data_IF_263107450681
#
_entry.id   IF_263107450681
#
_cell.length_a   1.000
_cell.length_b   1.000
_cell.length_c   1.000
_cell.angle_alpha   90.00
_cell.angle_beta   90.00
_cell.angle_gamma   90.00
#
_symmetry.space_group_name_H-M   'P 1'
#
loop_
_entity.id
_entity.type
_entity.pdbx_description
1 polymer ?
#
# COMPACT_ATOMS: atom_id res chain seq x y z
N UNK A 1 -34.12 58.35 -56.59
CA UNK A 1 -34.95 57.87 -57.05
C UNK A 1 -35.91 56.93 -56.91
N UNK A 2 -37.33 56.97 -57.06
CA UNK A 2 -38.32 56.55 -57.69
C UNK A 2 -39.53 55.25 -56.90
N UNK A 3 -40.12 55.77 -56.57
CA UNK A 3 -41.30 55.48 -56.75
C UNK A 3 -42.12 54.21 -57.16
N UNK A 4 -42.61 53.72 -56.69
CA UNK A 4 -44.16 54.48 -56.55
C UNK A 4 -45.54 53.25 -56.09
N UNK A 5 -46.44 53.93 -55.79
CA UNK A 5 -47.50 53.53 -55.44
C UNK A 5 -48.14 52.98 -55.85
N UNK A 6 -48.66 52.17 -55.51
CA UNK A 6 -50.41 51.79 -55.95
C UNK A 6 -51.39 50.95 -54.65
N UNK A 7 -52.23 52.00 -54.83
CA UNK A 7 -53.53 52.30 -54.24
C UNK A 7 -54.48 51.09 -55.12
N UNK A 8 -54.84 50.05 -54.20
CA UNK A 8 -56.78 49.64 -54.31
C UNK A 8 -57.59 49.60 -53.49
N UNK A 9 -58.49 50.55 -53.23
CA UNK A 9 -59.41 50.23 -52.61
C UNK A 9 -60.62 49.73 -53.01
N UNK A 10 -61.01 48.45 -52.05
CA UNK A 10 -62.48 47.72 -52.51
C UNK A 10 -63.19 47.26 -51.36
N UNK A 11 -64.13 47.88 -51.29
CA UNK A 11 -64.81 48.34 -50.53
C UNK A 11 -66.17 46.74 -50.36
N UNK A 12 -65.39 45.48 -49.84
CA UNK A 12 -67.07 45.00 -50.23
C UNK A 12 -67.77 44.64 -48.43
N UNK A 13 -68.91 45.39 -48.64
CA UNK A 13 -69.53 45.51 -47.12
C UNK A 13 -69.84 43.90 -47.22
N UNK A 14 -69.31 43.59 -46.27
CA UNK A 14 -69.88 42.24 -45.78
C UNK A 14 -70.76 42.82 -44.32
N UNK A 15 -72.14 42.65 -45.27
CA UNK A 15 -73.51 42.66 -44.19
C UNK A 15 -73.72 41.33 -43.23
N UNK A 16 -73.97 41.15 -42.10
CA UNK A 16 -73.84 40.39 -41.23
C UNK A 16 -75.39 38.99 -41.30
N UNK A 17 -74.61 38.40 -41.87
CA UNK A 17 -75.74 37.60 -41.76
C UNK A 17 -76.57 36.43 -40.59
N UNK A 18 -77.60 37.55 -39.93
CA UNK A 18 -78.62 36.51 -38.80
C UNK A 18 -79.16 35.73 -39.09
N UNK A 19 -78.89 34.19 -38.70
CA UNK A 19 -80.03 33.40 -39.24
C UNK A 19 -81.21 33.51 -38.32
N UNK A 20 -82.03 33.21 -38.70
CA UNK A 20 -83.79 33.34 -37.94
C UNK A 20 -83.33 32.64 -36.68
N UNK A 21 -84.19 33.28 -35.15
CA UNK A 21 -84.15 32.56 -33.68
C UNK A 21 -85.05 31.64 -33.76
N UNK A 22 -84.71 30.25 -33.60
CA UNK A 22 -85.41 29.24 -32.84
C UNK A 22 -85.51 29.13 -31.95
N UNK A 23 -86.56 29.26 -31.04
CA UNK A 23 -86.68 29.21 -29.74
C UNK A 23 -87.26 27.63 -29.01
N UNK A 24 -86.58 26.63 -30.11
CA UNK A 24 -87.11 25.25 -29.80
C UNK A 24 -86.05 24.48 -29.52
N UNK A 25 -84.53 25.31 -30.14
CA UNK A 25 -83.53 24.06 -30.16
C UNK A 25 -82.90 24.30 -28.93
N UNK A 26 -83.04 23.61 -28.11
CA UNK A 26 -81.90 23.18 -26.50
C UNK A 26 -81.37 21.93 -27.34
N UNK A 27 -80.67 22.06 -28.18
CA UNK A 27 -79.56 20.71 -28.08
C UNK A 27 -78.65 20.44 -27.54
N UNK A 28 -79.28 19.90 -26.06
CA UNK A 28 -78.30 19.45 -24.86
C UNK A 28 -77.19 18.81 -25.29
N UNK A 29 -76.30 18.62 -26.57
CA UNK A 29 -75.34 17.25 -26.82
C UNK A 29 -74.28 18.35 -26.88
N UNK A 30 -74.06 19.84 -26.22
CA UNK A 30 -72.94 20.58 -26.31
C UNK A 30 -71.99 20.55 -25.09
N UNK A 31 -72.47 20.23 -23.74
CA UNK A 31 -72.03 20.78 -22.43
C UNK A 31 -71.13 19.28 -21.53
N UNK A 32 -71.30 18.41 -22.51
CA UNK A 32 -70.62 17.10 -21.94
C UNK A 32 -69.32 17.11 -22.55
N UNK A 33 -68.50 17.59 -23.39
CA UNK A 33 -67.26 17.78 -23.76
C UNK A 33 -66.75 18.66 -23.34
N UNK A 34 -66.73 19.75 -22.54
CA UNK A 34 -66.10 20.62 -22.13
C UNK A 34 -65.56 20.07 -20.84
N UNK A 35 -65.83 19.48 -19.85
CA UNK A 35 -66.09 19.06 -18.57
C UNK A 35 -64.79 17.95 -18.22
N UNK A 36 -64.21 17.39 -19.70
CA UNK A 36 -62.98 16.18 -19.46
C UNK A 36 -62.33 16.89 -19.81
N UNK A 37 -61.72 17.77 -19.51
CA UNK A 37 -60.28 18.00 -19.60
C UNK A 37 -59.51 18.55 -18.56
N UNK A 38 -59.97 18.18 -17.24
CA UNK A 38 -58.94 18.41 -16.25
C UNK A 38 -59.85 17.28 -15.41
N UNK A 39 -59.46 16.07 -15.20
CA UNK A 39 -58.64 14.83 -14.48
C UNK A 39 -57.39 15.26 -14.17
N UNK A 40 -57.45 15.15 -13.26
CA UNK A 40 -55.81 15.27 -12.33
C UNK A 40 -55.75 14.42 -12.12
N UNK A 41 -54.42 14.03 -13.29
CA UNK A 41 -53.76 13.14 -13.32
C UNK A 41 -52.78 12.39 -12.00
N UNK A 42 -53.41 11.64 -11.41
CA UNK A 42 -52.80 10.68 -9.95
C UNK A 42 -51.38 10.74 -10.17
N UNK A 43 -50.82 11.18 -9.23
CA UNK A 43 -49.42 11.39 -9.22
C UNK A 43 -48.97 10.30 -8.81
N UNK A 44 -48.02 9.33 -10.47
CA UNK A 44 -47.89 8.22 -10.41
C UNK A 44 -47.43 7.81 -9.06
N UNK A 45 -48.05 7.00 -7.88
CA UNK A 45 -47.72 6.89 -6.71
C UNK A 45 -47.00 5.20 -6.90
N UNK A 46 -46.86 4.86 -8.06
CA UNK A 46 -45.75 3.86 -8.34
C UNK A 46 -44.98 3.73 -8.32
N UNK A 47 -44.35 5.19 -9.57
CA UNK A 47 -42.96 5.40 -9.26
C UNK A 47 -42.10 5.72 -8.45
N UNK A 48 -42.86 6.39 -7.27
CA UNK A 48 -42.36 6.55 -6.02
C UNK A 48 -41.93 5.38 -5.26
N UNK A 49 -42.84 4.62 -5.27
CA UNK A 49 -42.56 3.14 -4.78
C UNK A 49 -41.77 2.48 -4.99
N UNK A 50 -41.66 2.35 -6.57
CA UNK A 50 -40.28 1.76 -7.01
C UNK A 50 -38.84 2.34 -6.90
N UNK A 51 -38.70 3.82 -6.95
CA UNK A 51 -37.73 4.46 -6.52
C UNK A 51 -37.13 4.13 -5.11
N UNK A 52 -38.36 4.28 -4.23
CA UNK A 52 -38.03 3.60 -2.67
C UNK A 52 -37.54 2.21 -2.74
N UNK A 53 -38.04 1.33 -2.90
CA UNK A 53 -37.52 -0.12 -3.26
C UNK A 53 -35.99 0.10 -3.72
N UNK A 54 -35.83 0.43 -4.92
CA UNK A 54 -34.96 0.17 -5.97
C UNK A 54 -33.60 0.85 -4.94
N UNK A 55 -33.88 2.16 -4.08
CA UNK A 55 -32.91 3.06 -3.17
C UNK A 55 -32.82 2.05 -1.94
N UNK A 56 -34.04 1.35 -1.35
CA UNK A 56 -33.62 0.22 -0.33
C UNK A 56 -32.51 -0.77 -0.57
N UNK A 57 -32.71 -1.72 -1.86
CA UNK A 57 -32.16 -2.54 -2.58
C UNK A 57 -30.14 -1.99 -2.81
N UNK A 58 -30.43 -0.94 -2.96
CA UNK A 58 -29.22 0.06 -2.90
C UNK A 58 -28.10 0.11 -2.05
N UNK A 59 -29.02 0.48 -0.77
CA UNK A 59 -28.59 0.76 0.65
C UNK A 59 -28.39 -0.63 1.17
N UNK A 60 -29.11 -1.66 0.86
CA UNK A 60 -28.98 -2.93 1.51
C UNK A 60 -27.13 -3.89 0.45
N UNK A 61 -26.93 -3.22 -0.49
CA UNK A 61 -25.60 -3.79 -0.87
C UNK A 61 -24.77 -3.04 -0.98
N UNK A 62 -25.04 -2.05 -0.53
CA UNK A 62 -23.61 -1.21 -0.04
C UNK A 62 -23.38 -0.99 0.94
N UNK A 63 -24.68 -1.32 2.35
CA UNK A 63 -24.07 -1.18 3.73
C UNK A 63 -23.19 -2.45 3.93
N UNK A 64 -23.15 -3.65 3.54
CA UNK A 64 -22.00 -4.66 3.81
C UNK A 64 -20.33 -3.78 3.24
N UNK A 65 -20.38 -3.53 1.98
CA UNK A 65 -19.19 -3.35 1.72
C UNK A 65 -18.72 -2.11 2.31
N UNK A 66 -19.96 -0.91 3.15
CA UNK A 66 -18.92 0.03 4.02
C UNK A 66 -18.69 -0.64 5.20
N UNK A 67 -19.40 -1.46 5.59
CA UNK A 67 -18.92 -1.73 7.01
C UNK A 67 -17.51 -2.85 6.77
N UNK A 68 -17.72 -3.70 5.67
CA UNK A 68 -16.02 -4.19 5.12
C UNK A 68 -15.04 -3.48 5.46
N UNK A 69 -15.15 -1.96 4.63
CA UNK A 69 -14.14 -1.01 4.46
C UNK A 69 -13.76 -0.49 6.14
N UNK A 70 -14.38 0.08 6.55
CA UNK A 70 -14.66 0.23 7.99
C UNK A 70 -13.60 -0.72 9.03
N UNK A 71 -13.69 -2.44 8.94
CA UNK A 71 -12.84 -3.33 9.55
C UNK A 71 -12.03 -3.50 9.05
N UNK A 72 -11.47 -3.23 7.67
CA UNK A 72 -10.19 -2.99 7.07
C UNK A 72 -9.44 -1.50 6.99
N UNK A 73 -9.91 -0.83 7.49
CA UNK A 73 -9.07 0.22 7.96
C UNK A 73 -8.74 0.24 9.35
N UNK A 74 -9.31 -0.13 9.95
CA UNK A 74 -9.25 -0.70 11.88
C UNK A 74 -8.20 -1.64 12.06
N UNK A 75 -8.36 -2.56 11.03
CA UNK A 75 -7.18 -3.62 10.82
C UNK A 75 -5.78 -3.07 10.80
N UNK A 76 -6.30 -2.51 9.84
CA UNK A 76 -4.61 -1.65 9.17
C UNK A 76 -3.93 -0.76 9.96
N UNK A 77 -4.94 0.28 10.21
CA UNK A 77 -4.24 1.49 11.55
C UNK A 77 -3.55 0.52 12.99
N UNK A 78 -4.28 -0.37 13.23
CA UNK A 78 -3.93 -1.39 14.30
C UNK A 78 -2.31 -1.88 13.57
N UNK A 79 -2.47 -2.67 13.05
CA UNK A 79 -1.32 -3.33 12.38
C UNK A 79 0.17 -2.14 12.33
N UNK A 80 -0.15 -0.92 11.73
CA UNK A 80 0.70 0.22 10.98
C UNK A 80 1.02 0.61 12.39
N UNK A 81 0.16 0.98 13.52
CA UNK A 81 1.00 1.43 14.54
C UNK A 81 1.73 0.17 15.43
N UNK A 82 1.27 -0.83 15.57
CA UNK A 82 2.31 -1.92 16.22
C UNK A 82 3.42 -2.52 15.54
N UNK A 83 3.22 -1.89 14.47
CA UNK A 83 4.68 -1.95 12.90
C UNK A 83 5.43 -0.58 13.44
N UNK A 84 4.59 0.50 13.56
CA UNK A 84 5.39 1.36 13.62
C UNK A 84 6.48 0.96 15.29
N UNK A 85 5.68 0.72 16.16
CA UNK A 85 5.88 1.02 17.57
C UNK A 85 7.25 -0.27 17.61
N UNK A 86 6.92 -1.38 17.27
CA UNK A 86 8.28 -2.36 17.19
C UNK A 86 8.95 -2.23 16.90
N UNK A 87 9.49 -0.84 15.14
CA UNK A 87 10.41 -1.04 14.41
C UNK A 87 10.92 0.55 14.40
N UNK A 88 10.24 0.90 15.48
CA UNK A 88 10.56 2.61 15.86
C UNK A 88 10.64 3.09 14.39
N UNK A 89 9.74 2.82 13.44
CA UNK A 89 9.98 3.43 12.10
C UNK A 89 9.51 5.22 12.62
N UNK A 90 10.08 6.30 11.82
CA UNK A 90 9.64 7.64 12.05
C UNK A 90 7.79 7.97 11.53
N UNK A 91 7.39 7.15 10.95
CA UNK A 91 5.84 7.62 9.79
C UNK A 91 5.50 6.20 10.27
N UNK A 92 4.28 5.59 10.57
CA UNK A 92 3.51 5.11 10.35
C UNK A 92 3.43 4.10 9.12
N UNK A 93 3.57 2.83 8.91
CA UNK A 93 3.98 1.93 7.69
C UNK A 93 2.34 1.76 7.19
N UNK A 94 2.34 2.22 5.58
CA UNK A 94 1.48 1.82 4.73
C UNK A 94 0.95 0.46 4.89
N UNK A 95 0.26 0.04 5.32
CA UNK A 95 -0.93 -1.41 5.38
C UNK A 95 -2.28 -1.54 4.78
N UNK A 96 -1.79 -2.32 3.95
CA UNK A 96 -3.26 -2.60 2.78
C UNK A 96 -3.78 -4.04 3.87
N UNK A 97 -4.68 -4.53 3.54
CA UNK A 97 -5.28 -5.72 3.82
C UNK A 97 -6.47 -6.08 2.67
N UNK A 98 -5.65 -7.05 1.52
CA UNK A 98 -6.28 -7.64 0.52
C UNK A 98 -7.45 -8.96 0.64
N UNK A 99 -8.24 -8.74 -0.28
CA UNK A 99 -9.26 -9.72 -0.54
C UNK A 99 -10.61 -8.46 0.09
N UNK A 100 -11.65 -9.93 -0.60
CA UNK A 100 -13.26 -9.44 0.13
C UNK A 100 -13.51 -10.09 0.00
N UNK A 101 -14.89 -10.42 1.22
CA UNK A 101 -14.63 -9.45 2.27
C UNK A 101 -13.96 -10.15 3.39
N UNK A 102 -13.08 -8.60 4.08
CA UNK A 102 -12.36 -8.20 4.86
C UNK A 102 -12.98 -8.63 6.84
N UNK A 103 -14.72 -8.70 6.46
CA UNK A 103 -14.96 -8.63 7.66
C UNK A 103 -14.98 -10.38 8.17
N UNK A 104 -15.15 -11.34 7.00
CA UNK A 104 -15.33 -12.92 6.89
C UNK A 104 -13.41 -13.15 6.90
N UNK A 105 -12.74 -12.80 6.52
CA UNK A 105 -10.85 -13.59 7.09
C UNK A 105 -11.18 -12.61 8.31
N UNK A 106 -11.08 -11.43 9.24
CA UNK A 106 -11.09 -11.22 10.04
C UNK A 106 -11.68 -12.27 11.35
N UNK A 107 -12.87 -12.73 10.91
CA UNK A 107 -13.78 -13.14 11.95
C UNK A 107 -13.71 -14.66 12.13
N UNK A 108 -12.71 -14.81 10.63
CA UNK A 108 -11.88 -16.62 10.83
C UNK A 108 -10.95 -16.38 11.70
N UNK A 109 -10.17 -14.98 11.80
CA UNK A 109 -8.36 -14.95 12.21
C UNK A 109 -7.59 -15.49 11.18
N UNK A 110 -7.76 -15.24 10.20
CA UNK A 110 -7.30 -15.80 8.85
C UNK A 110 -6.87 -14.53 7.86
N UNK A 111 -6.09 -13.91 7.24
CA UNK A 111 -5.75 -12.21 6.41
C UNK A 111 -5.09 -13.24 5.73
N UNK A 112 -5.87 -13.28 4.07
CA UNK A 112 -5.72 -13.56 2.83
C UNK A 112 -4.63 -13.41 2.11
N UNK A 113 -4.31 -11.63 2.06
CA UNK A 113 -2.97 -11.40 1.98
C UNK A 113 -2.94 -10.04 2.70
N UNK A 114 -1.85 -9.46 2.96
CA UNK A 114 -1.40 -8.38 3.63
C UNK A 114 -0.22 -7.65 3.10
N UNK A 115 -0.01 -6.56 2.16
CA UNK A 115 0.90 -5.77 1.87
C UNK A 115 1.35 -4.52 2.87
N UNK A 116 2.74 -4.50 2.89
CA UNK A 116 3.09 -3.51 3.99
C UNK A 116 3.88 -2.35 3.47
N UNK A 117 4.34 -1.67 3.55
CA UNK A 117 5.31 -0.53 2.85
C UNK A 117 5.91 0.23 3.90
N UNK A 118 7.01 0.43 4.25
CA UNK A 118 7.58 1.14 5.74
C UNK A 118 9.13 2.00 5.01
N UNK A 119 8.99 3.24 5.29
CA UNK A 119 10.35 3.63 4.94
C UNK A 119 11.37 4.72 6.36
N UNK A 120 12.37 4.27 6.33
CA UNK A 120 13.17 4.99 7.11
C UNK A 120 13.17 4.42 8.51
N UNK A 121 13.28 2.70 8.02
CA UNK A 121 13.84 1.82 9.06
C UNK A 121 14.68 2.28 10.46
N UNK A 122 15.10 2.55 11.06
CA UNK A 122 16.54 2.98 11.90
C UNK A 122 16.85 1.51 12.16
N UNK A 123 18.25 2.14 12.03
CA UNK A 123 19.37 0.75 12.37
C UNK A 123 19.34 0.27 14.03
N UNK A 124 19.20 -0.91 14.12
CA UNK A 124 18.92 -1.66 15.21
C UNK A 124 19.81 -2.82 15.64
N UNK A 125 20.01 -2.56 17.28
CA UNK A 125 21.00 -4.20 17.47
C UNK A 125 22.70 -3.77 17.44
N UNK A 126 23.21 -4.88 18.09
CA UNK A 126 24.86 -4.84 18.20
C UNK A 126 25.76 -5.27 17.12
N UNK A 127 26.83 -4.34 16.68
CA UNK A 127 27.88 -4.86 15.26
C UNK A 127 27.08 -4.03 14.66
N UNK A 128 26.68 -3.75 13.14
CA UNK A 128 26.68 -2.82 12.07
C UNK A 128 25.48 -3.20 11.73
N UNK A 129 24.66 -2.44 12.17
CA UNK A 129 23.41 -2.55 11.80
C UNK A 129 23.25 -1.37 10.56
N UNK A 130 22.31 -1.94 9.67
CA UNK A 130 22.41 -0.94 8.67
C UNK A 130 20.79 -0.73 8.39
N UNK A 131 20.32 1.04 8.63
CA UNK A 131 19.02 1.35 8.54
C UNK A 131 18.58 0.60 6.82
N UNK A 132 17.07 0.69 7.17
CA UNK A 132 16.37 0.29 5.71
C UNK A 132 15.62 1.40 4.99
N UNK A 133 16.08 2.11 4.03
CA UNK A 133 15.71 3.25 3.61
C UNK A 133 13.96 2.82 3.25
N UNK A 134 13.78 1.76 2.50
CA UNK A 134 12.35 1.57 1.94
C UNK A 134 12.56 -0.51 2.16
N UNK A 135 10.89 -0.65 3.29
CA UNK A 135 10.91 -2.15 3.16
C UNK A 135 9.37 -2.08 2.57
N UNK A 136 9.01 -3.36 1.59
CA UNK A 136 7.87 -3.88 1.09
C UNK A 136 7.86 -5.12 1.52
N UNK A 137 6.98 -5.43 2.14
CA UNK A 137 6.32 -6.95 2.81
C UNK A 137 5.06 -7.24 2.00
N UNK A 138 4.91 -8.38 1.57
CA UNK A 138 3.68 -9.55 0.89
C UNK A 138 3.60 -10.16 2.10
N UNK A 139 2.58 -10.23 2.80
CA UNK A 139 2.63 -11.70 3.70
C UNK A 139 0.96 -12.43 3.11
N UNK A 140 1.29 -13.66 2.82
CA UNK A 140 -0.38 -14.66 2.51
C UNK A 140 -0.81 -15.75 3.48
N UNK A 141 -1.51 -15.62 3.91
CA UNK A 141 -2.53 -16.67 4.93
C UNK A 141 -1.73 -16.12 6.37
N UNK A 142 -1.80 -15.30 6.51
CA UNK A 142 -1.46 -13.78 7.85
C UNK A 142 -2.90 -15.05 8.68
N UNK A 143 -1.94 -15.43 9.70
CA UNK A 143 -2.95 -16.09 10.87
C UNK A 143 -2.11 -15.12 12.03
N UNK A 144 -3.22 -15.20 13.30
CA UNK A 144 -2.14 -14.27 14.89
C UNK A 144 -2.97 -15.66 15.62
N UNK A 145 -1.72 -15.62 16.62
CA UNK A 145 -2.34 -16.79 17.54
C UNK A 145 -2.89 -16.55 18.82
N UNK A 146 -3.73 -16.76 19.63
CA UNK A 146 -5.16 -16.72 20.55
C UNK A 146 -4.46 -15.55 21.32
N UNK A 147 -2.86 -16.16 21.85
CA UNK A 147 -2.28 -14.84 23.08
C UNK A 147 -1.73 -13.81 22.01
N UNK A 148 -2.07 -13.61 20.51
CA UNK A 148 -1.18 -12.51 20.32
C UNK A 148 0.44 -12.39 20.48
N UNK A 149 0.87 -13.54 20.57
CA UNK A 149 2.41 -13.46 20.93
C UNK A 149 3.13 -13.52 19.92
N UNK A 150 2.27 -14.72 18.66
CA UNK A 150 2.81 -14.67 17.43
C UNK A 150 2.05 -14.34 15.96
N UNK A 151 2.48 -14.09 15.36
CA UNK A 151 1.84 -14.21 13.92
C UNK A 151 2.77 -15.01 12.79
N UNK A 152 1.69 -16.11 12.29
CA UNK A 152 2.29 -16.68 11.01
C UNK A 152 1.66 -16.44 9.36
N UNK A 153 2.54 -16.67 8.78
CA UNK A 153 2.01 -16.24 7.42
C UNK A 153 2.66 -17.73 6.64
N UNK A 154 1.68 -18.26 6.09
CA UNK A 154 1.45 -19.69 5.16
C UNK A 154 3.09 -19.19 3.91
N UNK A 155 2.96 -17.61 3.34
CA UNK A 155 4.46 -17.31 2.67
C UNK A 155 4.18 -16.12 2.77
N UNK A 156 5.74 -15.51 2.73
CA UNK A 156 6.35 -14.18 2.75
C UNK A 156 7.09 -14.03 1.45
N UNK A 157 7.19 -13.07 0.86
CA UNK A 157 7.78 -12.24 0.14
C UNK A 157 7.97 -10.92 0.82
N UNK A 158 9.60 -10.46 1.02
CA UNK A 158 10.09 -9.06 1.04
C UNK A 158 10.93 -8.15 0.55
N UNK A 159 11.27 -7.04 -0.06
CA UNK A 159 12.10 -6.24 -0.81
C UNK A 159 12.56 -5.37 -0.11
N UNK A 160 13.94 -5.32 0.80
CA UNK A 160 14.15 -3.96 1.21
C UNK A 160 15.39 -3.30 0.59
N UNK A 161 14.98 -2.03 0.35
CA UNK A 161 16.37 -0.81 -0.19
C UNK A 161 17.08 -0.09 1.00
N UNK A 162 18.22 -0.07 0.65
CA UNK A 162 19.31 0.56 1.28
C UNK A 162 19.91 1.30 0.41
N UNK A 163 19.56 2.71 0.40
CA UNK A 163 20.18 3.61 0.05
C UNK A 163 21.70 3.87 0.42
N UNK A 164 22.50 4.14 -0.78
CA UNK A 164 23.88 4.32 -0.64
C UNK A 164 24.63 5.71 0.87
N UNK A 165 23.72 6.55 0.50
CA UNK A 165 23.29 7.26 1.78
C UNK A 165 23.69 6.74 3.02
N UNK A 166 22.29 5.98 3.40
CA UNK A 166 22.09 5.35 4.07
C UNK A 166 23.21 4.20 4.69
N UNK A 167 23.66 3.37 3.55
CA UNK A 167 25.18 2.14 3.74
C UNK A 167 26.28 3.16 4.46
N UNK A 168 26.90 4.15 3.91
CA UNK A 168 27.77 5.28 3.83
C UNK A 168 27.51 5.51 4.94
N UNK A 169 26.70 6.07 5.45
CA UNK A 169 26.76 6.39 6.84
C UNK A 169 26.69 5.37 7.98
N UNK A 170 26.06 4.60 7.93
CA UNK A 170 26.22 3.39 8.77
C UNK A 170 27.44 2.80 8.86
N UNK A 171 28.68 2.43 7.66
CA UNK A 171 29.73 1.91 7.84
C UNK A 171 30.81 2.67 7.73
N UNK A 172 30.26 3.87 7.25
CA UNK A 172 31.76 5.42 7.70
C UNK A 172 32.30 5.27 6.74
N UNK A 173 31.98 4.74 5.37
CA UNK A 173 32.85 5.05 4.15
C UNK A 173 31.96 5.34 2.80
N UNK A 174 32.50 5.78 1.89
CA UNK A 174 31.72 6.18 0.85
C UNK A 174 31.28 5.12 -0.02
N UNK A 175 29.93 4.82 -0.15
CA UNK A 175 29.82 3.78 -0.42
C UNK A 175 28.67 4.25 -1.91
N UNK A 176 29.40 3.30 -3.57
CA UNK A 176 28.50 3.95 -4.36
C UNK A 176 28.44 2.64 -5.13
N UNK A 177 27.72 2.88 -6.35
CA UNK A 177 27.76 1.88 -7.38
C UNK A 177 29.17 1.18 -7.58
N UNK A 178 29.24 0.26 -8.25
CA UNK A 178 30.87 0.01 -8.72
C UNK A 178 30.66 -0.31 -10.19
N UNK A 179 31.48 -0.23 -10.90
CA UNK A 179 31.67 -0.68 -12.29
C UNK A 179 30.79 -1.44 -13.21
N UNK A 180 30.64 -2.82 -12.29
CA UNK A 180 30.10 -3.93 -12.86
C UNK A 180 28.52 -3.93 -11.93
N UNK A 181 27.48 -4.51 -12.87
CA UNK A 181 26.44 -5.15 -11.73
C UNK A 181 26.74 -6.10 -10.96
N UNK A 182 26.19 -5.75 -9.73
CA UNK A 182 25.93 -6.85 -8.25
C UNK A 182 27.80 -6.02 -7.88
N UNK A 183 28.37 -5.23 -8.19
CA UNK A 183 29.79 -4.62 -7.62
C UNK A 183 29.06 -3.13 -6.74
N UNK A 184 29.87 -2.84 -5.84
CA UNK A 184 30.01 -1.61 -4.92
C UNK A 184 31.70 -1.17 -4.76
N UNK A 185 31.03 0.56 -4.94
CA UNK A 185 32.60 0.60 -4.73
C UNK A 185 32.65 1.43 -2.98
N UNK A 186 33.96 1.38 -2.78
CA UNK A 186 33.90 1.95 -1.44
C UNK A 186 35.02 2.86 -1.59
N UNK A 187 34.73 3.97 -0.78
CA UNK A 187 36.20 5.01 -0.81
C UNK A 187 36.73 5.06 0.86
N UNK A 188 37.82 4.61 0.45
CA UNK A 188 38.33 4.81 2.50
C UNK A 188 39.53 5.87 2.64
N UNK A 189 38.97 6.53 3.48
CA UNK A 189 40.13 7.76 3.76
C UNK A 189 41.30 7.11 4.20
N UNK A 190 42.53 6.98 3.76
CA UNK A 190 43.38 6.61 4.66
C UNK A 190 43.92 7.60 5.22
N UNK A 191 45.05 7.41 6.17
CA UNK A 191 45.55 8.16 7.32
C UNK A 191 46.69 9.18 6.13
N UNK A 192 46.74 10.26 6.56
CA UNK A 192 47.47 11.32 5.76
C UNK A 192 46.42 11.91 4.56
N UNK A 193 45.34 11.52 4.07
CA UNK A 193 44.47 12.37 3.90
C UNK A 193 44.32 11.84 1.95
N UNK A 194 44.99 10.42 2.09
CA UNK A 194 44.58 9.55 0.93
C UNK A 194 43.87 8.60 0.64
N UNK A 195 42.81 8.75 0.09
CA UNK A 195 42.07 7.95 -0.66
C UNK A 195 41.92 7.17 -1.89
N UNK A 196 41.41 5.55 -1.17
CA UNK A 196 41.63 4.38 -1.63
C UNK A 196 40.38 4.44 -2.11
N UNK A 197 40.35 3.98 -3.47
CA UNK A 197 38.63 3.05 -3.93
C UNK A 197 38.76 2.13 -4.62
N UNK A 198 37.84 1.06 -3.87
CA UNK A 198 37.43 -0.39 -3.76
C UNK A 198 36.85 -0.77 -4.56
N UNK A 199 36.77 -1.55 -4.98
CA UNK A 199 35.56 -2.34 -5.64
C UNK A 199 35.46 -3.60 -5.40
N UNK A 200 34.16 -4.21 -4.82
CA UNK A 200 33.34 -5.57 -4.09
C UNK A 200 32.66 -5.93 -5.07
N UNK A 201 32.20 -7.08 -5.52
CA UNK A 201 31.16 -7.81 -5.57
C UNK A 201 30.40 -8.08 -4.33
N UNK A 202 29.13 -7.84 -4.28
CA UNK A 202 28.42 -8.33 -3.17
C UNK A 202 27.30 -9.77 -3.60
N UNK A 203 27.72 -10.56 -2.43
CA UNK A 203 26.84 -11.78 -2.89
C UNK A 203 26.30 -12.44 -1.60
N UNK A 204 25.55 -13.23 -1.39
CA UNK A 204 24.25 -13.96 -0.37
C UNK A 204 24.99 -15.07 -0.51
N UNK A 205 25.20 -15.38 1.03
CA UNK A 205 25.27 -16.46 1.25
C UNK A 205 24.35 -16.93 2.60
N UNK A 206 24.30 -18.66 2.74
CA UNK A 206 23.51 -18.98 3.75
C UNK A 206 23.32 -18.36 5.36
N UNK A 207 22.23 -18.46 5.84
CA UNK A 207 21.94 -18.29 6.95
C UNK A 207 21.78 -17.01 7.32
N UNK A 208 21.23 -15.84 6.20
CA UNK A 208 20.79 -14.78 5.85
C UNK A 208 21.91 -13.61 6.08
N UNK A 209 23.13 -14.00 5.26
CA UNK A 209 24.50 -13.37 5.00
C UNK A 209 24.60 -12.48 4.07
N UNK A 210 25.21 -11.62 3.69
CA UNK A 210 25.80 -10.77 2.99
C UNK A 210 27.39 -11.06 3.14
N UNK A 211 28.00 -11.30 1.94
CA UNK A 211 29.48 -11.45 1.55
C UNK A 211 29.82 -10.76 0.55
N UNK A 212 31.19 -10.07 0.81
CA UNK A 212 31.65 -9.25 -0.25
C UNK A 212 33.10 -10.52 -0.75
N UNK A 213 32.61 -10.01 -2.37
CA UNK A 213 33.96 -11.06 -2.51
C UNK A 213 34.54 -10.24 -4.13
N UNK A 214 35.93 -10.73 -4.30
CA UNK A 214 36.55 -10.18 -5.57
C UNK A 214 37.14 -8.69 -5.26
N UNK A 215 37.88 -8.66 -4.77
CA UNK A 215 38.02 -7.23 -4.05
C UNK A 215 39.21 -6.30 -4.84
N UNK A 216 38.70 -5.50 -5.71
CA UNK A 216 40.01 -4.89 -6.95
C UNK A 216 39.85 -3.47 -6.25
N UNK A 217 41.73 -2.78 -5.92
CA UNK A 217 41.80 -1.50 -5.99
C UNK A 217 41.44 -0.89 -7.14
N UNK A 218 41.20 0.18 -7.55
CA UNK A 218 40.36 0.67 -8.61
C UNK A 218 40.92 2.08 -8.56
N UNK A 219 41.44 2.78 -7.76
CA UNK A 219 42.15 4.26 -7.15
C UNK A 219 43.14 4.20 -6.30
N UNK A 220 43.97 4.46 -5.82
CA UNK A 220 45.14 4.99 -4.94
C UNK A 220 46.07 3.78 -4.97
N UNK A 221 47.01 3.72 -4.17
CA UNK A 221 48.30 2.76 -3.89
C UNK A 221 47.53 2.32 -2.29
N UNK A 222 47.43 1.42 -2.36
CA UNK A 222 47.55 0.66 -0.94
C UNK A 222 48.25 0.61 0.04
N UNK A 223 48.87 0.97 0.88
CA UNK A 223 49.94 0.44 1.24
C UNK A 223 49.88 -0.86 2.38
N UNK A 224 50.32 -1.12 2.96
CA UNK A 224 50.05 -2.59 3.53
C UNK A 224 49.51 -2.54 5.12
N UNK A 225 49.00 -1.42 5.30
CA UNK A 225 48.50 -1.08 6.61
C UNK A 225 46.48 -1.13 5.80
N UNK A 226 46.68 -1.08 4.45
CA UNK A 226 45.28 -0.87 4.08
C UNK A 226 44.79 -1.91 3.89
N UNK A 227 45.07 -3.44 3.63
CA UNK A 227 45.14 -4.14 3.30
C UNK A 227 44.03 -4.79 4.76
N UNK A 228 44.88 -4.72 5.74
CA UNK A 228 44.68 -5.20 6.94
C UNK A 228 43.13 -4.19 7.25
N UNK A 229 42.57 -3.40 6.93
CA UNK A 229 41.72 -2.44 6.81
C UNK A 229 40.75 -2.93 6.34
N UNK A 230 40.94 -3.06 5.08
CA UNK A 230 39.65 -3.54 4.12
C UNK A 230 39.28 -5.37 4.14
N UNK A 231 39.97 -5.82 4.78
CA UNK A 231 39.82 -7.25 5.72
C UNK A 231 39.11 -7.11 7.06
N UNK A 232 39.60 -6.55 7.71
CA UNK A 232 38.62 -5.52 8.73
C UNK A 232 37.15 -5.42 8.04
N UNK A 233 36.95 -4.19 7.59
CA UNK A 233 35.56 -3.99 6.63
C UNK A 233 34.85 -5.00 6.01
N UNK A 234 35.54 -5.74 4.84
CA UNK A 234 34.71 -6.68 4.13
C UNK A 234 34.77 -8.35 4.28
N UNK A 235 36.24 -8.86 4.50
CA UNK A 235 35.84 -9.87 5.10
C UNK A 235 35.00 -11.06 5.82
N UNK A 236 34.68 -10.17 6.57
CA UNK A 236 33.69 -10.65 7.41
C UNK A 236 31.90 -10.65 6.74
N UNK A 237 31.34 -11.17 7.06
CA UNK A 237 30.07 -11.89 6.45
C UNK A 237 29.12 -10.80 7.42
N UNK A 238 28.64 -9.89 6.74
CA UNK A 238 27.51 -8.68 7.12
C UNK A 238 25.96 -9.46 8.08
N UNK A 239 25.64 -10.45 9.04
CA UNK A 239 24.86 -11.16 9.54
C UNK A 239 23.21 -10.14 9.54
N UNK A 240 22.35 -10.51 8.53
CA UNK A 240 21.44 -9.40 8.80
C UNK A 240 20.30 -10.46 10.01
N UNK A 241 20.46 -9.71 11.03
CA UNK A 241 19.39 -10.02 12.34
C UNK A 241 17.88 -9.70 11.97
N UNK A 242 17.15 -9.83 12.69
CA UNK A 242 15.91 -9.81 13.58
C UNK A 242 14.32 -10.10 11.87
N UNK A 243 15.15 -10.90 10.94
CA UNK A 243 14.72 -12.01 10.34
C UNK A 243 13.81 -12.46 10.82
N UNK A 244 12.38 -12.54 10.26
CA UNK A 244 11.57 -13.62 10.78
C UNK A 244 11.87 -15.47 10.13
N UNK A 245 11.65 -16.33 11.42
CA UNK A 245 11.73 -17.44 10.96
C UNK A 245 11.00 -17.75 9.56
N UNK A 246 11.85 -18.81 9.11
CA UNK A 246 11.45 -19.45 7.50
C UNK A 246 11.95 -17.87 6.60
N UNK A 247 12.13 -16.80 6.83
CA UNK A 247 12.37 -16.41 5.79
C UNK A 247 13.75 -15.99 5.31
N UNK A 248 13.79 -16.05 4.10
CA UNK A 248 15.44 -16.43 3.76
C UNK A 248 16.11 -14.88 2.66
N UNK A 249 17.05 -14.34 3.14
CA UNK A 249 17.69 -13.70 2.34
C UNK A 249 17.72 -14.39 0.35
N UNK A 250 17.83 -13.79 -0.33
CA UNK A 250 17.18 -14.67 -1.63
C UNK A 250 18.60 -13.88 -2.45
N UNK A 251 18.43 -13.07 -3.02
CA UNK A 251 19.48 -11.93 -3.83
C UNK A 251 19.25 -10.86 -3.17
N UNK A 252 20.71 -10.27 -3.05
CA UNK A 252 20.87 -9.05 -3.38
C UNK A 252 21.29 -8.26 -5.06
N UNK A 253 21.31 -7.12 -4.98
CA UNK A 253 21.39 -7.08 -6.05
C UNK A 253 21.85 -4.86 -6.44
N UNK A 254 22.80 -4.66 -6.97
CA UNK A 254 22.99 -3.26 -6.96
C UNK A 254 21.99 -2.20 -8.29
N UNK A 255 21.46 -1.22 -7.70
CA UNK A 255 20.99 0.16 -8.42
C UNK A 255 22.07 1.26 -8.67
N UNK A 256 21.60 1.97 -9.47
CA UNK A 256 22.06 3.23 -9.05
C UNK A 256 21.97 4.22 -7.83
N UNK A 257 21.02 4.08 -6.87
CA UNK A 257 20.94 4.76 -5.89
C UNK A 257 21.07 3.90 -4.66
N UNK A 258 21.19 2.59 -4.95
CA UNK A 258 21.46 1.44 -3.66
C UNK A 258 21.61 0.41 -4.05
N UNK A 259 20.82 -0.56 -3.01
CA UNK A 259 21.12 -1.69 -2.80
C UNK A 259 19.97 -2.68 -2.72
N UNK A 260 19.26 -3.62 -3.34
CA UNK A 260 17.71 -3.90 -3.14
C UNK A 260 18.50 -5.64 -2.12
N UNK A 261 17.88 -5.94 -1.55
CA UNK A 261 17.60 -6.84 -1.02
C UNK A 261 16.00 -7.76 -0.77
N UNK A 262 16.24 -8.91 -1.53
CA UNK A 262 14.89 -9.50 -1.83
C UNK A 262 15.19 -10.91 -0.75
N UNK A 263 13.71 -11.45 0.09
CA UNK A 263 13.94 -12.17 0.77
C UNK A 263 12.45 -12.58 0.08
N UNK A 264 12.61 -14.21 0.31
CA UNK A 264 11.15 -15.25 0.63
C UNK A 264 10.93 -16.26 1.52
N UNK A 265 10.24 -16.69 1.99
CA UNK A 265 9.86 -17.78 2.77
C UNK A 265 8.73 -18.41 2.99
N UNK A 266 7.98 -19.77 3.22
CA UNK A 266 7.28 -20.56 3.83
C UNK A 266 6.88 -20.55 5.39
N UNK A 267 5.68 -20.72 5.72
CA UNK A 267 5.42 -20.64 6.94
C UNK A 267 6.12 -19.68 7.61
N UNK A 268 6.28 -18.66 7.53
CA UNK A 268 7.00 -17.42 8.14
C UNK A 268 6.33 -17.56 9.79
N UNK A 269 7.54 -17.29 10.52
CA UNK A 269 6.97 -16.60 12.03
C UNK A 269 7.38 -15.43 12.56
N UNK A 270 6.33 -14.34 12.72
CA UNK A 270 7.23 -13.19 13.42
C UNK A 270 6.14 -13.50 14.80
N UNK A 271 7.78 -13.31 15.84
CA UNK A 271 7.39 -12.54 17.43
C UNK A 271 7.68 -11.27 17.26
N UNK A 272 6.86 -10.59 18.61
CA UNK A 272 7.34 -9.18 18.80
C UNK A 272 9.09 -9.71 19.63
N UNK A 273 9.57 -8.24 19.40
CA UNK A 273 10.82 -8.36 20.22
C UNK A 273 10.26 -8.22 21.89
N UNK A 274 11.04 -9.09 22.64
CA UNK A 274 10.53 -9.35 24.10
C UNK A 274 10.08 -10.59 24.26
N UNK A 275 9.57 -11.19 23.20
CA UNK A 275 8.69 -12.85 23.37
C UNK A 275 10.25 -13.43 23.92
N UNK A 276 10.83 -13.07 23.43
CA UNK A 276 12.47 -14.54 23.51
C UNK A 276 13.14 -14.57 24.20
N UNK A 277 13.47 -13.37 25.25
CA UNK A 277 13.74 -13.05 26.27
C UNK A 277 13.26 -13.84 27.60
N UNK A 278 12.04 -14.03 27.64
CA UNK A 278 11.62 -15.22 28.79
C UNK A 278 11.55 -16.20 28.81
N UNK A 279 12.01 -17.26 27.88
CA UNK A 279 11.97 -18.56 27.60
C UNK A 279 13.22 -18.97 27.89
N UNK A 280 14.36 -18.52 28.12
CA UNK A 280 15.90 -19.14 28.42
C UNK A 280 16.56 -18.63 29.75
N UNK A 281 15.76 -18.16 31.10
CA UNK A 281 15.72 -17.84 32.44
C UNK A 281 14.74 -19.24 33.00
N UNK A 282 13.87 -19.50 32.42
CA UNK A 282 13.11 -20.74 33.35
C UNK A 282 13.39 -22.26 33.53
N UNK A 283 14.82 -22.74 33.29
CA UNK A 283 15.44 -23.87 33.23
C UNK A 283 16.43 -24.20 33.78
N UNK A 284 16.93 -23.50 34.87
CA UNK A 284 17.73 -23.72 35.91
C UNK A 284 17.73 -23.13 37.12
N UNK A 285 17.36 -24.69 38.01
CA UNK A 285 18.04 -24.57 39.51
C UNK A 285 16.84 -25.48 40.54
N UNK A 286 16.55 -26.74 39.90
CA UNK A 286 16.11 -27.79 40.99
C UNK A 286 17.52 -28.36 41.51
N UNK A 287 18.01 -27.04 42.82
CA UNK A 287 18.85 -27.72 43.81
C UNK A 287 17.87 -28.57 44.46
N UNK A 288 18.74 -30.02 44.96
CA UNK A 288 17.90 -30.66 45.55
C UNK A 288 18.43 -30.70 46.70
N UNK A 289 18.13 -30.38 48.09
CA UNK A 289 18.38 -30.41 49.14
C UNK A 289 18.19 -31.93 49.70
N UNK A 290 19.23 -32.75 49.94
CA UNK A 290 18.87 -34.09 50.90
C UNK A 290 19.07 -33.77 52.45
#
# INVERSE_FOLDING_TARGET
MSASQHRYDDGSQYEPYYPPYDPDGYDSRGEDTLYRAWEPQEPRRGRRRILAIAATLVTLALLPVAIDRVVAIRIESRTAKAFQEGMGTPLPPEVHVRGFPVVTQAASGILRQVDLTAHDIPARGVGRPLPVSELSLQLKGLTKSDDDSEARARSAEATAFLSYTDVSNALGLEISQGGRPGQVSAAVLLPLGKEVAVATTVTVASGNRIVFKDFQVTGGALPGAGDALLDRVFKQPIRLRNIPDGLQLRSVTTTADGLTARFSGRSVTFRPEGASQGAAAGSGTAVRSA
#
